data_IF_620362413565
#
_entry.id   IF_620362413565
#
_cell.length_a   1.000
_cell.length_b   1.000
_cell.length_c   1.000
_cell.angle_alpha   90.00
_cell.angle_beta   90.00
_cell.angle_gamma   90.00
#
_symmetry.space_group_name_H-M   'P 1'
#
loop_
_entity.id
_entity.type
_entity.pdbx_description
1 polymer ?
#
# COMPACT_ATOMS: atom_id res chain seq x y z
N UNK A 1 39.43 -48.94 4.06
CA UNK A 1 38.06 -48.96 2.87
C UNK A 1 37.37 -48.21 3.53
N UNK A 2 37.08 -47.39 4.79
CA UNK A 2 35.70 -46.78 5.45
C UNK A 2 36.05 -45.14 4.86
N UNK A 3 36.93 -44.75 4.56
CA UNK A 3 37.58 -43.40 4.51
C UNK A 3 37.08 -42.73 3.36
N UNK A 4 37.18 -43.62 2.47
CA UNK A 4 36.65 -43.55 0.89
C UNK A 4 35.54 -42.50 0.65
N UNK A 5 34.35 -43.37 1.24
CA UNK A 5 32.98 -43.54 1.42
C UNK A 5 31.94 -42.32 1.85
N UNK A 6 32.72 -42.11 2.77
CA UNK A 6 32.07 -40.47 2.83
C UNK A 6 32.69 -39.00 2.94
N UNK A 7 33.45 -39.25 1.71
CA UNK A 7 33.77 -38.17 1.10
C UNK A 7 32.98 -37.95 -0.32
N UNK A 8 32.96 -38.66 -0.81
CA UNK A 8 31.82 -38.80 -2.10
C UNK A 8 30.31 -38.56 -1.70
N UNK A 9 29.87 -38.81 -0.34
CA UNK A 9 28.80 -38.17 -0.27
C UNK A 9 28.53 -36.58 0.13
N UNK A 10 29.57 -36.47 0.67
CA UNK A 10 29.65 -34.85 0.76
C UNK A 10 29.87 -33.90 0.13
N UNK A 11 30.32 -34.14 -1.06
CA UNK A 11 30.05 -34.06 -2.24
C UNK A 11 29.19 -33.84 -3.36
N UNK A 12 28.29 -34.99 -3.21
CA UNK A 12 27.29 -34.90 -3.96
C UNK A 12 26.14 -33.91 -3.30
N UNK A 13 26.66 -33.78 -1.74
CA UNK A 13 25.48 -32.67 -0.89
C UNK A 13 25.93 -31.83 -1.46
N UNK A 14 26.59 -30.81 -1.50
CA UNK A 14 27.19 -29.77 -2.22
C UNK A 14 26.98 -29.34 -3.38
N UNK A 15 26.63 -30.38 -4.19
CA UNK A 15 25.98 -30.22 -5.80
C UNK A 15 24.77 -29.95 -5.67
N UNK A 16 23.97 -30.48 -5.18
CA UNK A 16 22.52 -30.20 -4.80
C UNK A 16 22.17 -28.62 -4.43
N UNK A 17 23.31 -28.10 -3.26
CA UNK A 17 22.84 -26.64 -2.58
C UNK A 17 23.07 -25.91 -4.09
N UNK A 18 24.20 -26.24 -5.37
CA UNK A 18 24.43 -25.08 -6.52
C UNK A 18 23.17 -25.04 -7.30
N UNK A 19 22.51 -25.49 -7.72
CA UNK A 19 21.30 -25.84 -8.54
C UNK A 19 20.78 -24.41 -8.80
N UNK A 20 21.38 -23.36 -9.13
CA UNK A 20 20.67 -22.07 -9.63
C UNK A 20 19.44 -21.77 -10.42
N UNK A 21 18.45 -21.74 -9.87
CA UNK A 21 17.32 -21.93 -10.97
C UNK A 21 17.09 -20.25 -11.39
N UNK A 22 17.29 -20.62 -12.69
CA UNK A 22 17.06 -19.61 -13.45
C UNK A 22 15.80 -19.32 -14.36
N UNK A 23 15.18 -18.11 -13.31
CA UNK A 23 13.71 -17.73 -13.63
C UNK A 23 13.65 -16.76 -15.08
N UNK A 24 12.80 -17.35 -16.10
CA UNK A 24 13.18 -16.95 -18.05
C UNK A 24 11.90 -15.92 -17.98
N UNK A 25 11.86 -14.58 -17.68
CA UNK A 25 11.25 -14.37 -17.80
C UNK A 25 10.64 -14.03 -19.09
N UNK A 26 9.71 -13.97 -19.89
CA UNK A 26 9.05 -14.62 -21.07
C UNK A 26 9.65 -12.52 -21.65
N UNK A 27 10.68 -12.56 -22.63
CA UNK A 27 10.22 -11.35 -23.26
C UNK A 27 9.03 -10.84 -24.56
N UNK A 28 8.84 -9.59 -24.08
CA UNK A 28 7.65 -9.22 -24.65
C UNK A 28 8.10 -9.28 -25.85
N UNK A 29 8.44 -9.32 -27.05
CA UNK A 29 8.76 -9.40 -28.26
C UNK A 29 6.86 -8.62 -29.26
N UNK A 30 6.23 -7.71 -29.04
CA UNK A 30 5.79 -6.75 -29.90
C UNK A 30 6.31 -6.47 -31.00
N UNK A 31 7.12 -5.85 -31.47
CA UNK A 31 7.51 -5.45 -32.99
C UNK A 31 6.33 -5.47 -34.06
N UNK A 32 5.50 -4.01 -33.67
CA UNK A 32 4.58 -3.85 -34.91
C UNK A 32 5.17 -2.23 -35.10
N UNK A 33 5.99 -2.09 -36.65
CA UNK A 33 6.01 -0.97 -37.24
C UNK A 33 4.87 -0.83 -37.74
N UNK A 34 4.80 0.97 -37.66
CA UNK A 34 4.04 1.33 -38.88
C UNK A 34 4.32 3.09 -39.06
N UNK A 35 5.05 3.36 -40.18
CA UNK A 35 5.55 4.48 -40.82
C UNK A 35 5.29 5.74 -39.79
N UNK A 36 5.99 6.66 -40.11
CA UNK A 36 6.48 8.17 -39.57
C UNK A 36 7.58 8.42 -40.60
N UNK A 37 7.50 9.32 -41.51
CA UNK A 37 7.84 9.50 -42.31
C UNK A 37 8.87 10.81 -41.65
N UNK A 38 10.04 10.90 -41.31
CA UNK A 38 10.74 11.90 -41.15
C UNK A 38 10.96 13.23 -41.70
N UNK A 39 10.99 14.55 -41.16
CA UNK A 39 11.33 15.57 -41.80
C UNK A 39 12.99 16.16 -41.21
N UNK A 40 13.84 16.42 -41.36
CA UNK A 40 15.05 16.65 -40.84
C UNK A 40 14.95 18.23 -40.56
N UNK A 41 15.63 18.75 -39.05
CA UNK A 41 16.71 19.71 -39.64
C UNK A 41 17.62 19.73 -38.54
N UNK A 42 19.29 19.34 -39.01
CA UNK A 42 20.02 19.54 -37.89
C UNK A 42 20.00 21.23 -37.93
N UNK A 43 20.72 20.99 -36.25
CA UNK A 43 22.08 22.09 -36.07
C UNK A 43 22.70 21.94 -34.62
N UNK A 44 23.72 21.96 -34.68
CA UNK A 44 25.27 21.98 -34.45
C UNK A 44 25.28 22.00 -33.01
N UNK A 45 26.02 21.08 -32.48
CA UNK A 45 27.28 21.03 -31.85
C UNK A 45 27.58 21.56 -30.18
N UNK A 46 27.54 20.42 -29.65
CA UNK A 46 28.33 20.56 -27.80
C UNK A 46 28.12 22.11 -27.17
N UNK A 47 27.33 21.28 -25.87
CA UNK A 47 27.98 21.58 -24.76
C UNK A 47 27.55 20.52 -23.52
N UNK A 48 28.03 19.69 -22.51
CA UNK A 48 27.72 19.56 -21.46
C UNK A 48 26.40 19.80 -20.82
N UNK A 49 25.86 18.53 -20.67
CA UNK A 49 24.50 18.62 -19.88
C UNK A 49 24.36 17.46 -19.01
N UNK A 50 24.63 17.66 -17.28
CA UNK A 50 24.35 16.73 -16.30
C UNK A 50 22.62 16.85 -16.74
N UNK A 51 22.41 15.66 -16.54
CA UNK A 51 20.41 15.37 -17.17
C UNK A 51 20.24 15.24 -15.19
N UNK A 52 19.76 16.03 -14.57
CA UNK A 52 18.52 15.92 -13.58
C UNK A 52 17.45 15.74 -14.24
N UNK A 53 16.71 13.99 -14.38
CA UNK A 53 15.70 13.67 -14.97
C UNK A 53 14.50 13.78 -13.90
N UNK A 54 13.97 15.07 -13.99
CA UNK A 54 12.48 15.67 -13.64
C UNK A 54 12.09 15.16 -14.53
N UNK A 55 11.59 14.21 -14.24
CA UNK A 55 9.88 13.91 -15.28
C UNK A 55 9.11 13.79 -14.60
N UNK A 56 9.19 15.39 -14.40
CA UNK A 56 7.72 15.95 -13.96
C UNK A 56 6.67 17.02 -15.47
N UNK A 57 6.19 15.74 -15.73
CA UNK A 57 4.81 16.64 -17.00
C UNK A 57 3.87 15.30 -17.22
N UNK A 58 2.37 16.25 -16.71
CA UNK A 58 1.49 15.26 -16.71
C UNK A 58 0.61 14.35 -15.76
N UNK A 59 0.80 14.52 -14.49
CA UNK A 59 -0.28 14.51 -13.30
C UNK A 59 -0.24 15.92 -12.66
N UNK A 60 -1.63 15.96 -12.90
CA UNK A 60 -2.96 17.12 -12.60
C UNK A 60 -2.40 17.07 -11.18
N UNK A 61 -2.12 18.11 -10.66
CA UNK A 61 -2.68 18.38 -8.70
C UNK A 61 -4.35 17.98 -8.97
N UNK A 62 -4.85 16.77 -8.48
CA UNK A 62 -5.94 16.28 -8.08
C UNK A 62 -6.50 17.56 -6.61
N UNK A 63 -6.95 18.72 -7.50
CA UNK A 63 -7.27 19.71 -6.12
C UNK A 63 -8.46 18.72 -5.73
N UNK A 64 -8.87 18.11 -4.10
CA UNK A 64 -9.52 17.83 -3.47
C UNK A 64 -10.36 18.49 -3.44
N UNK A 65 -11.59 18.74 -4.57
CA UNK A 65 -12.76 19.40 -4.62
C UNK A 65 -13.87 18.47 -4.92
N UNK A 66 -14.39 18.10 -4.35
CA UNK A 66 -15.23 16.80 -4.46
C UNK A 66 -16.41 18.14 -5.10
N UNK A 67 -16.90 17.60 -6.03
CA UNK A 67 -17.32 18.36 -6.92
C UNK A 67 -19.21 18.60 -6.40
N UNK A 68 -20.02 19.70 -6.25
CA UNK A 68 -21.68 19.25 -6.08
C UNK A 68 -22.15 18.35 -7.09
N UNK A 69 -21.88 17.80 -7.85
CA UNK A 69 -22.34 17.05 -8.88
C UNK A 69 -22.29 15.20 -8.80
N UNK A 70 -21.00 15.19 -7.44
CA UNK A 70 -20.66 13.84 -7.66
C UNK A 70 -21.96 13.56 -5.85
N UNK A 71 -22.62 14.33 -5.81
CA UNK A 71 -23.58 14.28 -4.78
C UNK A 71 -25.21 13.71 -4.47
N UNK A 72 -25.12 13.28 -5.87
CA UNK A 72 -26.71 13.01 -6.24
C UNK A 72 -26.42 11.69 -7.36
N UNK A 73 -27.20 10.75 -6.31
CA UNK A 73 -27.33 9.68 -6.97
C UNK A 73 -25.92 8.61 -7.63
N UNK A 74 -24.96 8.11 -7.48
CA UNK A 74 -24.01 7.07 -8.05
C UNK A 74 -24.86 5.96 -8.28
N UNK A 75 -25.19 6.02 -9.68
CA UNK A 75 -25.33 4.68 -10.46
C UNK A 75 -23.64 4.50 -10.61
N UNK A 76 -23.07 4.54 -10.48
CA UNK A 76 -21.20 4.77 -11.15
C UNK A 76 -20.59 3.73 -9.63
N UNK A 77 -20.34 2.40 -10.02
CA UNK A 77 -20.15 1.86 -8.93
C UNK A 77 -18.38 2.50 -8.55
N UNK A 78 -18.33 2.79 -7.45
CA UNK A 78 -17.15 2.69 -6.65
C UNK A 78 -15.98 2.40 -7.43
N UNK A 79 -14.82 2.82 -7.66
CA UNK A 79 -13.51 2.63 -7.97
C UNK A 79 -12.94 1.34 -6.82
N UNK A 80 -13.17 -0.31 -7.23
CA UNK A 80 -12.33 -0.60 -6.38
C UNK A 80 -11.42 -0.42 -6.12
N UNK A 81 -10.85 -0.88 -4.62
CA UNK A 81 -9.38 0.12 -4.24
C UNK A 81 -8.44 -0.61 -4.41
N UNK A 82 -7.37 -0.13 -5.17
CA UNK A 82 -6.25 -0.41 -5.72
C UNK A 82 -5.18 -0.87 -3.94
N UNK A 83 -5.08 -1.62 -3.97
CA UNK A 83 -4.22 -1.90 -2.51
C UNK A 83 -2.70 -1.93 -3.12
N UNK A 84 -2.24 -0.60 -2.71
CA UNK A 84 -0.84 -0.32 -3.36
C UNK A 84 0.41 -0.73 -2.15
N UNK A 85 1.16 -1.66 -1.76
CA UNK A 85 1.68 -1.54 -1.05
C UNK A 85 2.94 -0.58 -1.15
N UNK A 86 3.99 -0.16 -0.24
CA UNK A 86 5.11 0.48 -0.25
C UNK A 86 6.29 -0.46 -0.53
N UNK A 87 6.65 -0.52 -1.61
CA UNK A 87 8.22 -1.26 -2.03
C UNK A 87 9.09 -1.48 -0.42
N UNK A 88 9.40 -2.65 -0.74
CA UNK A 88 10.73 -2.56 0.63
C UNK A 88 11.77 -2.01 0.16
N UNK A 89 12.53 -1.32 1.27
CA UNK A 89 13.78 -0.87 0.33
C UNK A 89 15.03 -1.98 0.16
N UNK A 90 14.55 -3.38 0.68
CA UNK A 90 16.01 -4.47 0.38
C UNK A 90 15.64 -4.25 -1.34
N UNK A 91 14.26 -5.13 -1.32
CA UNK A 91 13.94 -4.87 -2.70
C UNK A 91 13.98 -3.88 -4.02
N UNK A 92 14.04 -2.80 -3.74
CA UNK A 92 14.30 -1.61 -3.96
C UNK A 92 16.11 -1.14 -4.79
N UNK A 93 16.60 -2.17 -3.61
CA UNK A 93 18.45 -1.85 -4.13
C UNK A 93 18.83 -2.78 -4.17
N UNK A 94 18.55 -4.35 -4.50
CA UNK A 94 18.95 -5.26 -5.02
C UNK A 94 18.25 -5.78 -5.92
N UNK A 95 18.75 -6.07 -7.46
CA UNK A 95 17.92 -6.86 -7.91
C UNK A 95 17.73 -8.76 -7.80
N UNK A 96 18.72 -8.82 -6.66
CA UNK A 96 18.49 -10.47 -6.52
C UNK A 96 18.36 -10.54 -4.34
N UNK A 97 17.36 -11.18 -3.77
CA UNK A 97 17.62 -11.48 -2.80
C UNK A 97 18.23 -12.62 -2.49
N UNK A 98 19.22 -12.07 -1.30
CA UNK A 98 19.77 -13.33 -0.41
C UNK A 98 18.76 -13.88 0.46
N UNK A 99 18.86 -15.14 1.06
CA UNK A 99 18.37 -15.24 1.37
C UNK A 99 18.99 -15.32 3.20
N UNK A 100 19.88 -14.69 3.41
CA UNK A 100 20.33 -13.62 4.69
C UNK A 100 19.34 -12.44 4.86
N UNK A 101 19.00 -12.16 3.89
CA UNK A 101 17.82 -10.72 3.67
C UNK A 101 16.58 -11.08 4.97
N UNK A 102 16.12 -12.31 4.94
CA UNK A 102 14.63 -12.40 4.88
C UNK A 102 14.48 -11.80 6.36
N UNK A 103 15.59 -11.88 6.96
CA UNK A 103 14.78 -10.97 8.30
C UNK A 103 14.64 -10.19 8.73
N UNK A 104 15.82 -9.19 7.55
CA UNK A 104 14.85 -7.67 7.36
C UNK A 104 14.18 -7.31 6.53
N UNK A 105 13.62 -7.95 5.79
CA UNK A 105 12.55 -8.25 5.36
C UNK A 105 11.31 -8.25 5.93
N UNK A 106 11.31 -9.22 6.71
CA UNK A 106 10.10 -9.47 7.95
C UNK A 106 9.85 -8.61 8.96
N UNK A 107 11.46 -7.94 9.35
CA UNK A 107 11.30 -6.82 10.18
C UNK A 107 10.18 -5.54 9.69
N UNK A 108 10.99 -5.29 8.13
CA UNK A 108 10.48 -4.00 7.53
C UNK A 108 8.88 -3.82 7.27
N UNK A 109 8.77 -5.13 6.79
CA UNK A 109 7.09 -5.73 6.73
C UNK A 109 6.32 -5.68 8.21
N UNK A 110 6.40 -6.11 8.73
CA UNK A 110 6.01 -5.64 10.60
C UNK A 110 5.84 -4.45 10.74
N UNK A 111 6.61 -3.76 10.35
CA UNK A 111 7.00 -2.07 10.76
C UNK A 111 6.06 -1.27 9.78
N UNK A 112 6.03 -1.35 8.65
CA UNK A 112 4.75 -1.48 7.75
C UNK A 112 3.40 -1.32 7.87
N UNK A 113 3.21 -2.43 8.54
CA UNK A 113 2.00 -3.16 8.64
C UNK A 113 1.44 -2.52 10.10
N UNK A 114 2.57 -2.03 10.71
CA UNK A 114 2.16 -1.15 12.00
C UNK A 114 1.77 0.16 11.62
N UNK A 115 2.60 0.84 11.15
CA UNK A 115 2.38 2.05 10.11
C UNK A 115 0.96 2.36 9.75
N UNK A 116 0.61 1.12 9.06
CA UNK A 116 -0.36 1.79 8.33
C UNK A 116 -1.76 1.42 9.10
N UNK A 117 -1.59 0.51 10.20
CA UNK A 117 -2.68 0.18 11.83
C UNK A 117 -3.06 1.42 12.04
N UNK A 118 -1.48 2.34 12.30
CA UNK A 118 -1.97 3.45 13.65
C UNK A 118 -2.10 4.29 12.16
N UNK A 119 -1.93 4.54 10.84
CA UNK A 119 -2.80 5.80 10.51
C UNK A 119 -4.41 5.20 10.28
N UNK A 120 -4.46 4.24 10.00
CA UNK A 120 -5.92 3.70 10.04
C UNK A 120 -6.58 3.98 11.20
N UNK A 121 -6.08 3.49 12.20
CA UNK A 121 -6.49 3.97 13.48
C UNK A 121 -7.09 5.45 14.01
N UNK A 122 -5.50 6.52 13.37
CA UNK A 122 -5.92 7.87 13.32
C UNK A 122 -7.15 8.19 12.33
N UNK A 123 -7.26 7.77 11.21
CA UNK A 123 -8.34 8.15 10.37
C UNK A 123 -9.76 7.37 11.12
N UNK A 124 -10.16 6.37 10.96
CA UNK A 124 -10.96 6.05 11.75
C UNK A 124 -11.78 6.70 13.31
N UNK A 125 -10.66 6.65 14.13
CA UNK A 125 -11.10 7.61 15.57
C UNK A 125 -11.88 8.95 14.93
N UNK A 126 -10.70 10.09 14.16
CA UNK A 126 -10.97 11.71 13.26
C UNK A 126 -12.60 11.27 12.87
N UNK A 127 -12.93 10.34 11.69
CA UNK A 127 -13.76 10.23 11.23
C UNK A 127 -15.02 9.95 12.49
N UNK A 128 -15.03 9.04 12.90
CA UNK A 128 -16.28 8.20 14.07
C UNK A 128 -16.45 9.76 15.29
N UNK A 129 -15.26 10.15 15.40
CA UNK A 129 -15.72 11.47 16.30
C UNK A 129 -16.47 12.47 15.37
N UNK A 130 -16.08 12.71 14.26
CA UNK A 130 -16.60 13.64 13.28
C UNK A 130 -18.07 13.15 13.24
N UNK A 131 -18.49 11.96 12.95
CA UNK A 131 -19.60 11.28 12.24
C UNK A 131 -20.80 11.47 13.83
N UNK A 132 -19.78 11.37 15.15
CA UNK A 132 -20.57 11.55 16.31
C UNK A 132 -21.47 13.01 16.37
N UNK A 133 -20.32 14.17 16.47
CA UNK A 133 -21.09 15.34 15.96
C UNK A 133 -21.77 15.93 15.07
N UNK A 134 -22.07 15.36 14.06
CA UNK A 134 -22.72 15.68 12.98
C UNK A 134 -24.07 14.93 13.14
N UNK A 135 -23.99 13.91 13.65
CA UNK A 135 -25.41 13.17 14.04
C UNK A 135 -25.77 13.76 15.46
N UNK A 136 -25.33 14.38 16.11
CA UNK A 136 -25.70 15.20 17.14
C UNK A 136 -26.27 13.76 18.61
N UNK A 137 -25.26 13.02 18.56
CA UNK A 137 -24.95 11.96 19.12
C UNK A 137 -24.61 11.91 20.68
N UNK A 138 -23.67 13.35 21.00
CA UNK A 138 -23.71 13.46 22.12
C UNK A 138 -24.47 13.94 22.90
N UNK A 139 -25.88 13.99 22.42
CA UNK A 139 -26.76 14.96 23.23
C UNK A 139 -27.35 13.85 23.51
N UNK A 140 -27.18 13.11 24.99
CA UNK A 140 -28.16 12.28 25.35
C UNK A 140 -28.98 12.54 26.50
N UNK A 141 -28.54 13.66 27.25
CA UNK A 141 -29.05 14.81 28.41
C UNK A 141 -30.78 14.08 28.55
N UNK A 142 -31.33 13.89 27.38
CA UNK A 142 -32.97 13.38 27.48
C UNK A 142 -33.16 12.63 27.03
N UNK A 143 -32.27 11.66 27.66
CA UNK A 143 -32.77 9.91 27.54
C UNK A 143 -33.00 9.50 28.78
N UNK A 144 -33.77 8.84 28.91
CA UNK A 144 -34.18 7.79 30.39
C UNK A 144 -32.90 7.15 29.96
N UNK A 145 -32.29 6.74 31.22
CA UNK A 145 -31.05 5.75 31.83
C UNK A 145 -31.30 4.47 30.97
N UNK A 146 -32.52 3.86 30.55
CA UNK A 146 -32.78 2.64 29.99
C UNK A 146 -31.89 2.72 28.45
N UNK A 147 -32.76 3.61 28.12
CA UNK A 147 -32.52 4.19 26.65
C UNK A 147 -31.10 4.94 26.13
N UNK A 148 -30.35 5.50 27.56
CA UNK A 148 -29.21 5.73 27.06
C UNK A 148 -28.00 4.33 26.75
N UNK A 149 -28.59 3.45 27.65
CA UNK A 149 -27.83 1.99 27.70
C UNK A 149 -27.71 1.56 26.49
N UNK A 150 -29.23 1.55 26.18
CA UNK A 150 -29.30 1.04 24.53
C UNK A 150 -28.74 1.65 23.51
N UNK A 151 -28.81 2.90 23.71
CA UNK A 151 -28.23 3.93 22.49
C UNK A 151 -26.55 3.62 22.62
N UNK A 152 -26.02 3.94 23.76
CA UNK A 152 -24.63 3.57 23.86
C UNK A 152 -24.36 2.02 23.23
N UNK A 153 -25.15 1.43 23.65
CA UNK A 153 -24.98 0.45 22.88
C UNK A 153 -24.99 -0.05 21.49
N UNK A 154 -25.97 0.58 21.07
CA UNK A 154 -26.35 0.73 19.65
C UNK A 154 -25.04 1.57 18.95
N UNK A 155 -24.48 2.56 19.64
CA UNK A 155 -23.35 3.61 19.47
C UNK A 155 -22.01 2.41 18.98
N UNK A 156 -21.76 1.81 19.78
CA UNK A 156 -20.60 0.50 19.90
C UNK A 156 -20.95 -0.28 18.99
N UNK A 157 -21.83 -1.12 18.50
CA UNK A 157 -22.32 -1.91 17.39
C UNK A 157 -21.90 -1.40 15.81
N UNK A 158 -22.64 -0.33 15.82
CA UNK A 158 -22.93 0.65 14.25
C UNK A 158 -21.98 1.04 14.09
N UNK A 159 -21.01 1.94 15.15
CA UNK A 159 -19.92 3.17 14.97
C UNK A 159 -19.13 2.14 15.27
N UNK A 160 -18.58 1.31 16.07
CA UNK A 160 -17.15 0.70 16.51
C UNK A 160 -16.77 -0.06 15.97
N UNK A 161 -16.80 -0.28 14.57
CA UNK A 161 -17.09 -1.57 13.72
C UNK A 161 -15.23 -2.10 13.69
N UNK A 162 -13.99 -0.69 14.07
CA UNK A 162 -13.07 -0.44 14.26
C UNK A 162 -12.18 -0.40 15.53
N UNK A 163 -10.80 -0.53 15.76
CA UNK A 163 -10.24 -0.36 17.59
C UNK A 163 -10.30 1.57 17.41
N UNK A 164 -9.77 1.84 16.48
CA UNK A 164 -9.84 3.45 16.71
C UNK A 164 -11.27 3.80 16.37
N UNK A 165 -12.13 3.26 16.07
CA UNK A 165 -13.63 4.13 16.06
C UNK A 165 -14.13 3.58 17.62
N UNK A 166 -13.90 2.18 17.94
CA UNK A 166 -14.27 1.98 19.51
C UNK A 166 -13.69 3.08 20.54
N UNK A 167 -12.73 3.44 20.28
CA UNK A 167 -12.10 4.69 21.36
C UNK A 167 -12.53 5.90 21.13
N UNK A 168 -12.97 6.39 19.98
CA UNK A 168 -13.84 7.41 19.83
C UNK A 168 -15.17 7.54 20.26
N UNK A 169 -15.96 6.29 20.14
CA UNK A 169 -17.02 6.17 21.03
C UNK A 169 -17.26 6.54 22.25
N UNK A 170 -16.00 5.51 23.09
CA UNK A 170 -15.53 5.59 23.77
C UNK A 170 -15.59 6.76 24.67
N UNK A 171 -14.58 7.45 24.20
CA UNK A 171 -14.11 8.47 24.53
C UNK A 171 -14.99 9.92 24.66
N UNK A 172 -16.03 9.45 23.84
CA UNK A 172 -17.25 10.97 23.57
C UNK A 172 -18.47 10.29 23.80
N UNK A 173 -18.90 9.16 24.65
CA UNK A 173 -20.47 8.59 24.60
C UNK A 173 -20.10 7.94 26.65
N UNK A 174 -18.79 7.11 26.60
CA UNK A 174 -18.91 7.05 28.35
C UNK A 174 -18.58 8.73 29.35
#
# INVERSE_FOLDING_TARGET
MVQESELAEKEKAEEKRSRKISIILPDDENKKKSHLKDDVTLRNKESVTSYSIVNASSRRPRSSTWSARERMGSTVLTKIPIVSYRRLEVAGKKQMLSYTDINIIRRQMRSQKEEIQRQRFRRDYKRTTSDIYRMQLDRTENLTEENELCFKAACVTYLGTSPGARRAVAAQLD
#
